data_IF_467199669602
#
_entry.id   IF_467199669602
#
_cell.length_a   1.000
_cell.length_b   1.000
_cell.length_c   1.000
_cell.angle_alpha   90.00
_cell.angle_beta   90.00
_cell.angle_gamma   90.00
#
_symmetry.space_group_name_H-M   'P 1'
#
loop_
_entity.id
_entity.type
_entity.pdbx_description
1 polymer ?
#
# COMPACT_ATOMS: atom_id res chain seq x y z
N UNK A 1 14.34 12.49 19.90
CA UNK A 1 14.61 13.43 18.87
C UNK A 1 13.63 14.36 18.91
N UNK A 2 14.05 15.33 18.32
CA UNK A 2 12.81 16.74 18.36
C UNK A 2 11.82 16.78 17.80
N UNK A 3 10.92 16.75 17.85
CA UNK A 3 9.42 17.06 17.91
C UNK A 3 9.55 18.11 16.61
N UNK A 4 9.42 17.55 15.05
CA UNK A 4 9.12 18.58 13.97
C UNK A 4 7.34 18.39 13.47
N UNK A 5 7.43 19.98 13.52
CA UNK A 5 6.07 19.97 13.21
C UNK A 5 6.59 21.08 11.92
N UNK A 6 5.11 20.69 11.54
CA UNK A 6 4.79 22.09 10.26
C UNK A 6 4.85 23.76 10.47
N UNK A 7 5.16 24.59 9.86
CA UNK A 7 5.77 26.44 9.78
C UNK A 7 4.31 26.53 10.79
N UNK A 8 3.18 26.00 10.47
CA UNK A 8 1.97 26.61 11.08
C UNK A 8 1.49 26.15 12.25
N UNK A 9 2.07 25.08 12.59
CA UNK A 9 2.12 24.42 13.83
C UNK A 9 0.61 23.46 13.90
N UNK A 10 0.10 23.29 12.57
CA UNK A 10 -1.37 22.65 12.30
C UNK A 10 -1.01 20.88 12.32
N UNK A 11 0.77 20.59 12.20
CA UNK A 11 1.00 19.10 11.71
C UNK A 11 2.16 18.64 12.76
N UNK A 12 2.26 17.74 13.35
CA UNK A 12 3.49 17.49 14.45
C UNK A 12 3.94 15.98 14.19
N UNK A 13 5.24 16.01 13.64
CA UNK A 13 5.25 14.56 13.69
C UNK A 13 5.71 13.66 15.07
N UNK A 14 4.35 12.70 15.15
CA UNK A 14 4.91 11.66 16.57
C UNK A 14 4.98 10.32 16.37
N UNK A 15 5.74 9.92 17.44
CA UNK A 15 5.71 8.67 17.04
C UNK A 15 4.89 7.82 17.43
N UNK A 16 4.65 6.56 16.35
CA UNK A 16 3.81 5.91 16.25
C UNK A 16 3.04 5.26 17.78
N UNK A 17 1.95 4.99 18.49
CA UNK A 17 1.64 4.95 19.60
C UNK A 17 1.44 3.21 19.91
N UNK A 18 1.13 2.63 18.44
CA UNK A 18 0.51 1.18 18.32
C UNK A 18 2.07 0.67 17.83
N UNK A 19 2.16 -0.65 17.70
CA UNK A 19 3.44 -1.49 17.73
C UNK A 19 3.31 -2.05 16.13
N UNK A 20 2.06 -1.86 15.65
CA UNK A 20 1.40 -1.90 14.22
C UNK A 20 1.00 -0.55 13.70
N UNK A 21 1.18 0.02 12.34
CA UNK A 21 2.37 -0.54 11.23
C UNK A 21 3.34 -0.69 11.49
N UNK A 22 4.72 -1.70 11.41
CA UNK A 22 5.66 -1.39 11.07
C UNK A 22 6.32 -0.49 10.06
N UNK A 23 6.08 -0.34 9.04
CA UNK A 23 6.58 1.05 8.33
C UNK A 23 5.96 1.99 8.69
N UNK A 24 5.61 2.51 9.52
CA UNK A 24 5.19 4.33 10.52
C UNK A 24 6.39 4.06 11.58
N UNK A 25 6.74 2.94 12.05
CA UNK A 25 7.81 3.24 12.59
C UNK A 25 9.30 3.65 11.69
N UNK A 26 9.11 2.96 10.93
CA UNK A 26 10.31 3.54 9.57
C UNK A 26 10.28 4.42 9.12
N UNK A 27 8.65 5.28 8.91
CA UNK A 27 8.65 6.29 7.75
C UNK A 27 9.06 7.82 9.11
N UNK A 28 8.75 6.97 10.54
CA UNK A 28 9.01 8.03 11.67
C UNK A 28 10.53 8.41 11.94
N UNK A 29 11.05 7.61 11.51
CA UNK A 29 13.07 7.78 11.82
C UNK A 29 13.62 8.52 10.32
N UNK A 30 12.54 7.79 9.37
CA UNK A 30 13.52 8.20 8.01
C UNK A 30 12.55 9.71 7.25
N UNK A 31 11.59 10.31 7.65
CA UNK A 31 10.69 11.51 7.49
C UNK A 31 11.86 12.93 7.41
N UNK A 32 12.26 12.60 9.43
CA UNK A 32 13.14 13.71 9.95
C UNK A 32 14.47 14.01 8.87
N UNK A 33 15.24 12.84 8.11
CA UNK A 33 15.86 13.00 7.25
C UNK A 33 15.97 13.65 6.06
N UNK A 34 14.67 12.85 5.35
CA UNK A 34 14.18 13.78 3.87
C UNK A 34 13.56 14.70 4.01
N UNK A 35 13.25 15.15 5.19
CA UNK A 35 12.59 16.22 5.53
C UNK A 35 13.81 17.86 5.34
N UNK A 36 14.60 17.34 5.58
CA UNK A 36 16.20 18.12 5.45
C UNK A 36 16.72 18.82 4.25
N UNK A 37 15.84 17.59 3.02
CA UNK A 37 16.70 17.38 1.97
C UNK A 37 15.47 18.42 1.02
N UNK A 38 15.74 19.20 -0.24
CA UNK A 38 14.60 19.78 -0.84
C UNK A 38 14.23 19.51 -1.64
N UNK A 39 13.57 17.92 -1.32
CA UNK A 39 12.88 17.39 -1.72
C UNK A 39 11.10 17.71 -1.63
N UNK A 40 10.31 17.27 -2.94
CA UNK A 40 8.80 17.86 -2.71
C UNK A 40 8.17 16.38 -2.48
N UNK A 41 7.26 16.47 -2.07
CA UNK A 41 6.33 15.42 -1.46
C UNK A 41 6.46 14.10 -2.82
N UNK A 42 5.80 14.48 -4.00
CA UNK A 42 5.55 14.33 -5.27
C UNK A 42 6.95 13.36 -5.81
N UNK A 43 8.26 14.13 -5.42
CA UNK A 43 9.53 13.38 -5.12
C UNK A 43 9.57 12.08 -5.32
N UNK A 44 9.35 11.96 -3.38
CA UNK A 44 9.17 11.16 -2.86
C UNK A 44 8.12 10.05 -3.30
N UNK A 45 7.32 10.08 -3.39
CA UNK A 45 6.21 9.49 -4.02
C UNK A 45 6.92 8.72 -5.88
N UNK A 46 7.60 9.52 -6.11
CA UNK A 46 7.78 9.22 -7.17
C UNK A 46 9.34 8.32 -7.11
N UNK A 47 10.24 8.29 -6.18
CA UNK A 47 11.16 7.47 -5.66
C UNK A 47 10.52 6.14 -4.68
N UNK A 48 9.53 6.16 -3.99
CA UNK A 48 8.29 4.56 -3.63
C UNK A 48 8.34 4.01 -5.00
N UNK A 49 7.81 4.77 -6.17
CA UNK A 49 7.49 3.83 -7.28
C UNK A 49 8.42 3.47 -7.57
N UNK A 50 9.59 3.90 -8.11
CA UNK A 50 10.89 3.14 -8.25
C UNK A 50 11.18 1.95 -7.65
N UNK A 51 11.06 2.51 -6.58
CA UNK A 51 11.66 1.09 -5.28
C UNK A 51 10.45 -0.41 -5.51
N UNK A 52 9.09 0.32 -5.85
CA UNK A 52 7.87 -0.76 -5.87
C UNK A 52 7.89 -1.51 -7.16
N UNK A 53 8.38 -0.86 -8.24
CA UNK A 53 8.55 -1.62 -9.77
C UNK A 53 10.15 -2.00 -9.47
N UNK A 54 11.01 -1.99 -8.79
CA UNK A 54 11.74 -2.41 -9.39
C UNK A 54 11.56 -4.13 -8.24
N UNK A 55 11.01 -3.96 -6.95
CA UNK A 55 10.71 -4.98 -6.33
C UNK A 55 9.56 -6.17 -6.75
N UNK A 56 8.59 -5.25 -7.59
CA UNK A 56 8.07 -6.38 -8.81
C UNK A 56 9.02 -6.69 -9.60
N UNK A 57 9.81 -6.37 -10.57
CA UNK A 57 10.54 -6.69 -11.22
C UNK A 57 11.45 -7.91 -10.88
N UNK A 58 12.20 -7.74 -9.36
CA UNK A 58 12.55 -8.73 -9.05
C UNK A 58 11.85 -9.88 -8.51
N UNK A 59 10.83 -9.66 -8.28
CA UNK A 59 9.40 -11.30 -8.42
C UNK A 59 9.43 -11.87 -9.59
N UNK A 60 9.83 -10.83 -10.43
CA UNK A 60 9.55 -11.48 -11.92
C UNK A 60 10.91 -12.61 -12.03
N UNK A 61 11.90 -12.04 -11.49
CA UNK A 61 13.28 -13.08 -12.19
C UNK A 61 12.92 -14.61 -11.03
N UNK A 62 12.06 -14.87 -10.49
CA UNK A 62 11.49 -16.41 -10.17
C UNK A 62 12.18 -17.02 -9.24
N UNK A 63 13.67 -16.37 -8.69
CA UNK A 63 14.24 -16.95 -7.67
C UNK A 63 14.11 -16.41 -6.04
N UNK A 64 13.78 -17.46 -4.85
CA UNK A 64 14.56 -17.31 -3.60
C UNK A 64 15.06 -15.82 -3.42
N UNK A 65 16.18 -15.57 -3.64
CA UNK A 65 17.55 -14.62 -3.51
C UNK A 65 16.67 -13.03 -4.33
N UNK A 66 16.14 -13.38 -4.97
CA UNK A 66 15.38 -12.03 -5.92
C UNK A 66 14.19 -11.49 -5.15
N UNK A 67 13.38 -13.14 -5.04
CA UNK A 67 12.15 -12.85 -4.00
C UNK A 67 12.35 -11.96 -2.88
N UNK A 68 13.36 -12.27 -2.06
CA UNK A 68 13.70 -12.00 -0.52
C UNK A 68 14.29 -10.05 -1.12
N UNK A 69 15.00 -9.73 -2.14
CA UNK A 69 15.29 -8.42 -3.08
C UNK A 69 14.14 -7.71 -3.22
N UNK A 70 13.06 -8.49 -3.53
CA UNK A 70 11.58 -8.18 -4.15
C UNK A 70 11.16 -7.23 -2.71
N UNK A 71 11.10 -8.67 -1.93
CA UNK A 71 9.93 -8.12 -0.47
C UNK A 71 10.68 -6.88 0.01
N UNK A 72 12.30 -6.72 0.42
CA UNK A 72 13.15 -5.95 1.03
C UNK A 72 12.66 -4.25 0.22
N UNK A 73 12.78 -3.73 -1.43
CA UNK A 73 12.34 -3.62 -2.00
C UNK A 73 10.92 -2.93 -1.69
N UNK A 74 9.69 -3.80 -1.71
CA UNK A 74 8.86 -3.11 -1.57
C UNK A 74 8.55 -2.70 0.24
N UNK A 75 9.61 -3.27 1.24
CA UNK A 75 9.75 -2.34 2.72
C UNK A 75 10.31 -0.86 2.05
N UNK A 76 11.30 -0.48 1.57
CA UNK A 76 11.35 0.68 1.44
C UNK A 76 9.98 1.29 0.91
N UNK A 77 9.70 0.99 -0.64
CA UNK A 77 8.54 1.49 -1.09
C UNK A 77 7.46 2.09 -0.05
N UNK A 78 6.50 1.41 0.50
CA UNK A 78 6.21 1.67 1.71
C UNK A 78 6.07 2.34 2.70
N UNK A 79 7.68 2.54 2.94
CA UNK A 79 8.33 3.46 3.93
C UNK A 79 8.64 5.04 3.37
N UNK A 80 8.65 4.91 2.24
CA UNK A 80 8.71 6.03 1.42
C UNK A 80 7.56 6.91 1.21
N UNK A 81 6.57 6.09 1.08
CA UNK A 81 5.03 6.03 0.52
C UNK A 81 4.74 6.99 1.90
N UNK A 82 4.50 6.36 2.70
CA UNK A 82 4.40 6.83 4.22
C UNK A 82 5.15 8.33 4.33
N UNK A 83 6.18 8.69 4.15
CA UNK A 83 7.00 9.64 4.06
C UNK A 83 6.60 10.86 3.31
N UNK A 84 6.16 10.62 2.36
CA UNK A 84 5.92 11.74 1.37
C UNK A 84 4.70 12.53 2.22
N UNK A 85 3.31 11.79 2.51
CA UNK A 85 2.34 12.20 3.48
C UNK A 85 2.83 13.08 4.43
N UNK A 86 3.58 12.18 5.29
CA UNK A 86 4.05 13.11 6.53
C UNK A 86 5.47 14.20 6.03
N UNK A 87 5.73 14.29 5.01
CA UNK A 87 6.40 15.34 4.01
C UNK A 87 5.52 16.55 3.62
N UNK A 88 4.44 16.28 3.00
CA UNK A 88 3.38 17.12 2.59
C UNK A 88 2.93 18.11 3.63
N UNK A 89 2.60 17.22 4.38
CA UNK A 89 2.08 17.84 6.33
C UNK A 89 3.10 19.01 6.66
N UNK A 90 4.13 18.08 6.51
CA UNK A 90 5.16 18.72 7.33
C UNK A 90 5.43 20.17 6.42
N UNK A 91 5.30 19.81 5.21
CA UNK A 91 6.06 21.13 4.22
C UNK A 91 4.59 22.19 3.86
N UNK A 92 3.39 21.54 4.37
CA UNK A 92 2.04 22.35 3.84
C UNK A 92 2.01 22.49 1.87
N UNK A 93 2.50 20.76 1.84
CA UNK A 93 2.34 21.23 0.36
C UNK A 93 1.17 20.25 0.11
N UNK A 94 0.27 19.71 1.08
CA UNK A 94 -0.76 18.64 0.33
C UNK A 94 -1.40 19.42 -0.53
N UNK A 95 -2.13 18.22 -1.75
CA UNK A 95 -3.08 19.11 -2.84
C UNK A 95 -3.54 17.40 -2.97
N UNK A 96 -4.65 18.20 -4.21
CA UNK A 96 -5.41 17.00 -4.45
C UNK A 96 -4.80 16.67 -5.61
N UNK A 97 -3.58 17.20 -6.62
CA UNK A 97 -2.72 16.14 -7.48
C UNK A 97 -2.07 15.20 -7.15
N UNK A 98 -1.28 15.95 -5.77
CA UNK A 98 -0.29 14.55 -4.73
C UNK A 98 -1.25 13.26 -4.48
N UNK A 99 -1.99 13.80 -3.84
CA UNK A 99 -2.82 12.47 -3.47
C UNK A 99 -3.30 11.56 -4.91
N UNK A 100 -4.00 12.35 -5.96
CA UNK A 100 -4.10 11.33 -6.94
C UNK A 100 -2.84 10.84 -7.48
N UNK A 101 -1.98 11.46 -7.52
CA UNK A 101 -0.65 10.56 -8.23
C UNK A 101 -0.45 9.36 -6.91
N UNK A 102 -0.56 9.60 -5.87
CA UNK A 102 -0.25 8.96 -5.02
C UNK A 102 -0.98 7.36 -5.37
N UNK A 103 -2.24 7.39 -5.10
CA UNK A 103 -3.61 6.96 -5.77
C UNK A 103 -2.75 5.84 -7.18
N UNK A 104 -2.43 6.71 -7.60
CA UNK A 104 -2.14 6.08 -9.27
C UNK A 104 -0.72 5.41 -8.66
N UNK A 105 0.08 5.69 -8.11
CA UNK A 105 1.87 4.72 -8.14
C UNK A 105 1.06 3.50 -7.02
N UNK A 106 0.28 3.40 -6.42
CA UNK A 106 -0.19 2.73 -5.06
C UNK A 106 -0.45 1.14 -6.64
N UNK A 107 -1.82 1.82 -7.15
CA UNK A 107 -2.35 1.02 -7.87
C UNK A 107 -1.10 0.28 -9.07
N UNK A 108 -0.23 1.04 -9.47
CA UNK A 108 0.76 0.73 -10.49
C UNK A 108 1.98 -0.12 -10.07
N UNK A 109 2.21 0.08 -8.76
CA UNK A 109 2.99 -1.12 -7.62
C UNK A 109 2.60 -2.06 -7.53
N UNK A 110 1.16 -2.68 -6.90
CA UNK A 110 0.19 -3.22 -7.20
C UNK A 110 0.15 -4.40 -8.09
N UNK A 111 -0.29 -4.25 -8.77
CA UNK A 111 -0.66 -4.52 -10.47
C UNK A 111 1.06 -4.86 -11.19
N UNK A 112 1.75 -4.35 -10.90
CA UNK A 112 3.38 -5.17 -11.47
C UNK A 112 3.40 -6.01 -9.94
N UNK A 113 3.20 -5.68 -8.98
CA UNK A 113 4.21 -6.48 -8.15
C UNK A 113 3.26 -7.76 -8.45
N UNK A 114 1.37 -8.31 -8.68
CA UNK A 114 1.50 -9.43 -8.77
C UNK A 114 1.26 -9.63 -9.83
N UNK A 115 1.61 -9.10 -11.33
CA UNK A 115 1.85 -9.67 -12.70
C UNK A 115 3.31 -10.70 -12.43
N UNK A 116 4.14 -9.10 -12.01
CA UNK A 116 6.27 -10.05 -11.60
C UNK A 116 5.95 -11.40 -10.89
N UNK A 117 5.38 -11.12 -9.87
CA UNK A 117 5.26 -12.74 -9.34
C UNK A 117 4.71 -13.88 -9.96
N UNK A 118 3.32 -13.81 -10.22
CA UNK A 118 2.85 -14.56 -11.33
C UNK A 118 3.56 -15.05 -12.48
N UNK A 119 4.15 -13.87 -13.19
CA UNK A 119 5.15 -14.49 -13.97
C UNK A 119 6.05 -15.35 -13.40
N UNK A 120 6.84 -14.48 -12.42
CA UNK A 120 8.36 -14.95 -12.20
C UNK A 120 8.09 -16.85 -11.65
N UNK A 121 6.78 -17.53 -10.91
CA UNK A 121 6.09 -18.07 -10.53
C UNK A 121 5.98 -19.12 -11.68
N UNK A 122 5.35 -18.76 -12.49
CA UNK A 122 5.34 -19.93 -13.84
C UNK A 122 6.40 -20.29 -14.35
N UNK A 123 7.30 -18.91 -14.68
CA UNK A 123 8.57 -18.94 -15.38
C UNK A 123 9.47 -20.27 -14.42
N UNK A 124 9.59 -20.22 -13.39
CA UNK A 124 9.68 -21.49 -11.62
C UNK A 124 9.39 -22.41 -12.00
N UNK A 125 8.20 -22.87 -11.98
CA UNK A 125 7.66 -24.21 -12.43
C UNK A 125 6.90 -24.70 -13.08
N UNK A 126 6.77 -23.68 -14.48
CA UNK A 126 6.19 -24.49 -15.76
C UNK A 126 4.54 -23.88 -15.58
N UNK A 127 4.24 -24.25 -14.30
CA UNK A 127 2.34 -24.33 -14.28
C UNK A 127 2.05 -22.72 -14.44
N UNK A 128 1.70 -22.76 -15.78
CA UNK A 128 0.65 -21.39 -16.33
C UNK A 128 -0.59 -20.69 -15.57
N UNK A 129 -0.45 -21.74 -14.62
CA UNK A 129 -2.08 -21.13 -13.57
C UNK A 129 -1.32 -19.77 -13.08
N UNK A 130 -0.47 -20.18 -12.35
CA UNK A 130 0.38 -18.36 -11.63
C UNK A 130 0.28 -17.34 -12.40
N UNK A 131 0.73 -17.85 -13.78
CA UNK A 131 0.78 -16.41 -14.76
C UNK A 131 -0.93 -16.19 -14.32
N UNK A 132 -1.78 -17.16 -14.58
CA UNK A 132 -3.13 -16.21 -15.17
C UNK A 132 -3.69 -15.92 -13.28
N UNK A 133 -3.37 -16.13 -12.15
CA UNK A 133 -3.28 -16.00 -11.23
C UNK A 133 -2.90 -14.58 -10.73
N UNK A 134 -1.30 -14.16 -10.80
CA UNK A 134 -1.10 -12.68 -11.10
C UNK A 134 -2.05 -11.83 -11.85
N UNK A 135 -2.25 -12.20 -13.22
CA UNK A 135 -2.68 -11.25 -14.44
C UNK A 135 -4.13 -11.37 -13.55
N UNK A 136 -5.20 -12.23 -12.97
CA UNK A 136 -6.34 -11.62 -12.66
C UNK A 136 -6.08 -11.02 -11.26
N UNK A 137 -5.45 -11.10 -10.53
CA UNK A 137 -4.66 -9.97 -9.34
C UNK A 137 -4.83 -8.81 -9.91
N UNK A 138 -3.95 -8.18 -10.87
CA UNK A 138 -3.84 -7.15 -11.71
C UNK A 138 -5.09 -6.33 -11.91
N UNK A 139 -5.69 -7.21 -12.80
CA UNK A 139 -7.23 -7.19 -13.27
C UNK A 139 -7.86 -6.42 -12.44
N UNK A 140 -7.93 -7.22 -10.83
CA UNK A 140 -8.72 -7.20 -9.98
C UNK A 140 -8.64 -5.59 -9.63
N UNK A 141 -7.40 -4.98 -9.68
CA UNK A 141 -6.71 -4.09 -8.68
C UNK A 141 -7.19 -3.08 -10.02
N UNK A 142 -6.50 -3.01 -10.90
CA UNK A 142 -7.16 -2.57 -12.40
C UNK A 142 -8.15 -1.53 -12.18
N UNK A 143 -9.12 -2.59 -12.21
CA UNK A 143 -11.08 -2.66 -11.82
C UNK A 143 -11.25 -1.75 -10.51
N UNK A 144 -10.41 -1.71 -9.05
CA UNK A 144 -10.79 -1.13 -8.19
C UNK A 144 -10.24 0.50 -8.57
N UNK A 145 -9.26 0.32 -8.82
CA UNK A 145 -8.71 1.71 -9.27
C UNK A 145 -9.66 2.52 -10.36
N UNK A 146 -10.30 1.80 -11.55
CA UNK A 146 -11.36 2.77 -12.28
C UNK A 146 -12.18 2.78 -11.69
N UNK A 147 -12.67 2.47 -10.85
CA UNK A 147 -14.24 2.33 -10.21
C UNK A 147 -13.95 3.80 -9.12
N UNK A 148 -12.85 3.47 -8.29
CA UNK A 148 -12.13 4.63 -7.51
C UNK A 148 -12.04 6.63 -8.49
N UNK A 149 -11.57 6.03 -9.14
CA UNK A 149 -11.03 7.39 -10.19
C UNK A 149 -12.86 8.04 -11.17
N UNK A 150 -13.27 7.36 -11.07
CA UNK A 150 -14.57 7.60 -11.66
C UNK A 150 -15.74 7.78 -10.52
N UNK A 151 -15.78 7.30 -9.10
CA UNK A 151 -16.19 7.91 -8.37
C UNK A 151 -15.64 9.55 -7.85
N UNK A 152 -14.08 9.29 -7.56
CA UNK A 152 -13.94 10.82 -7.53
C UNK A 152 -13.96 12.03 -8.28
N UNK A 153 -14.36 11.74 -9.85
CA UNK A 153 -14.68 12.41 -10.60
C UNK A 153 -16.02 13.22 -10.40
N UNK A 154 -17.18 12.10 -10.03
CA UNK A 154 -18.68 12.27 -9.84
C UNK A 154 -18.80 13.46 -8.24
N UNK A 155 -17.72 12.69 -7.63
CA UNK A 155 -18.03 13.54 -6.20
C UNK A 155 -17.47 14.91 -6.05
N UNK A 156 -16.78 15.28 -6.72
CA UNK A 156 -16.34 16.64 -6.91
C UNK A 156 -17.67 17.98 -6.56
N UNK A 157 -18.78 17.70 -6.13
CA UNK A 157 -19.52 18.45 -5.68
C UNK A 157 -20.02 18.37 -3.86
N UNK A 158 -19.32 17.03 -3.58
CA UNK A 158 -19.77 17.11 -2.30
C UNK A 158 -18.45 17.01 -1.20
N UNK A 159 -18.64 17.57 0.13
CA UNK A 159 -17.35 17.43 1.17
C UNK A 159 -17.42 16.42 1.31
N UNK A 160 -16.30 15.95 1.82
CA UNK A 160 -15.43 15.14 2.36
C UNK A 160 -15.35 13.66 2.65
N UNK A 161 -15.19 12.86 1.59
CA UNK A 161 -15.03 11.63 1.82
C UNK A 161 -13.90 11.53 3.12
N UNK A 162 -14.04 11.25 4.20
CA UNK A 162 -12.84 10.28 5.06
C UNK A 162 -11.70 9.81 3.85
N UNK A 163 -10.43 10.15 4.36
CA UNK A 163 -9.32 9.65 4.23
C UNK A 163 -9.16 8.26 4.08
N UNK A 164 -8.45 7.35 3.22
CA UNK A 164 -8.25 6.08 4.01
C UNK A 164 -7.61 6.02 5.12
N UNK A 165 -6.70 6.87 5.51
CA UNK A 165 -6.09 7.02 6.38
C UNK A 165 -6.98 7.12 7.72
N UNK A 166 -8.02 7.95 7.88
CA UNK A 166 -9.09 8.03 8.81
C UNK A 166 -10.22 6.73 9.14
N UNK A 167 -9.82 6.02 8.13
CA UNK A 167 -10.52 4.54 8.05
C UNK A 167 -9.54 3.64 8.65
N UNK A 168 -8.34 3.46 8.56
CA UNK A 168 -7.71 2.88 8.70
C UNK A 168 -7.12 3.05 10.34
N UNK A 169 -7.68 4.09 10.96
CA UNK A 169 -7.66 4.24 12.39
C UNK A 169 -8.74 4.03 13.08
N UNK A 170 -9.71 4.06 12.31
CA UNK A 170 -11.26 3.65 12.86
C UNK A 170 -11.51 1.82 13.74
N UNK A 171 -10.59 1.31 13.79
CA UNK A 171 -10.53 -0.40 14.14
C UNK A 171 -10.77 -0.24 15.39
N UNK A 172 -12.22 -0.63 15.98
CA UNK A 172 -12.24 -0.85 17.48
C UNK A 172 -11.68 -2.16 18.17
N UNK A 173 -11.25 -1.26 19.18
CA UNK A 173 -9.95 -1.68 19.82
C UNK A 173 -10.45 -3.58 20.01
N UNK A 174 -9.58 -4.61 20.07
CA UNK A 174 -9.86 -5.76 19.98
C UNK A 174 -10.57 -5.99 21.65
N UNK A 175 -11.61 -7.21 22.00
CA UNK A 175 -12.24 -6.67 23.35
C UNK A 175 -11.53 -8.80 23.45
N UNK A 176 -11.60 -9.33 22.17
CA UNK A 176 -11.56 -11.13 22.32
C UNK A 176 -10.16 -11.68 21.32
N UNK A 177 -9.60 -12.56 21.76
CA UNK A 177 -8.47 -13.18 20.99
C UNK A 177 -8.96 -13.17 19.50
N UNK A 178 -10.38 -13.40 18.70
CA UNK A 178 -10.46 -13.42 17.30
C UNK A 178 -10.86 -12.04 17.08
N UNK A 179 -10.76 -11.09 17.42
CA UNK A 179 -10.82 -9.48 17.38
C UNK A 179 -9.50 -9.14 17.05
N UNK A 180 -8.89 -9.68 17.56
CA UNK A 180 -6.97 -9.64 17.64
C UNK A 180 -6.82 -10.32 16.50
N UNK A 181 -7.12 -11.25 15.68
CA UNK A 181 -6.32 -12.14 15.37
C UNK A 181 -7.18 -11.43 13.78
N UNK A 182 -8.41 -10.77 13.77
CA UNK A 182 -8.46 -10.05 12.82
C UNK A 182 -8.35 -8.34 12.44
N UNK A 183 -7.93 -8.25 13.77
CA UNK A 183 -7.25 -6.70 13.99
C UNK A 183 -5.75 -6.67 13.73
N UNK A 184 -5.04 -7.70 13.33
CA UNK A 184 -3.83 -7.94 13.14
C UNK A 184 -3.82 -8.34 11.14
N UNK A 185 -4.77 -9.45 11.30
CA UNK A 185 -4.58 -9.45 9.70
C UNK A 185 -5.22 -8.18 8.89
N UNK A 186 -6.13 -7.44 9.63
CA UNK A 186 -6.60 -5.96 8.83
C UNK A 186 -5.40 -4.87 8.83
N UNK A 187 -4.67 -5.22 9.75
CA UNK A 187 -3.59 -4.00 9.91
C UNK A 187 -2.33 -4.42 8.95
N UNK A 188 -1.86 -5.74 9.26
CA UNK A 188 -0.71 -6.38 8.32
C UNK A 188 -1.07 -6.09 6.80
N UNK A 189 -2.67 -6.72 6.45
CA UNK A 189 -2.86 -6.78 4.97
C UNK A 189 -3.03 -5.28 4.31
N UNK A 190 -3.02 -4.37 4.93
CA UNK A 190 -3.23 -2.82 4.31
C UNK A 190 -2.21 -1.82 4.56
N UNK A 191 -1.72 -2.13 5.50
CA UNK A 191 -0.58 -1.31 5.72
C UNK A 191 0.49 -1.96 5.88
N UNK A 192 1.16 -2.72 6.25
CA UNK A 192 2.11 -3.53 6.45
C UNK A 192 2.17 -4.75 5.72
N UNK A 193 1.67 -4.93 4.17
CA UNK A 193 1.42 -5.79 3.38
C UNK A 193 2.86 -6.16 2.85
N UNK A 194 4.18 -5.37 2.99
CA UNK A 194 4.89 -5.59 2.24
C UNK A 194 5.88 -6.14 3.41
N UNK A 195 5.81 -6.25 4.80
CA UNK A 195 6.40 -6.72 5.28
C UNK A 195 6.04 -8.57 5.85
N UNK A 196 4.68 -8.90 5.39
CA UNK A 196 4.41 -10.35 5.30
C UNK A 196 4.68 -10.61 3.90
N UNK A 197 5.27 -9.86 2.47
CA UNK A 197 5.80 -10.18 1.61
C UNK A 197 7.25 -10.78 1.82
N UNK A 198 8.00 -9.51 2.65
CA UNK A 198 9.16 -9.92 2.80
C UNK A 198 9.33 -11.33 3.74
N UNK A 199 8.46 -11.69 4.56
CA UNK A 199 8.22 -12.69 5.69
C UNK A 199 7.85 -13.94 4.68
N UNK A 200 7.14 -14.14 3.76
CA UNK A 200 6.94 -14.70 2.69
C UNK A 200 7.92 -15.23 2.10
N UNK A 201 8.83 -14.38 1.61
CA UNK A 201 9.84 -14.15 0.83
C UNK A 201 11.26 -14.90 1.17
N UNK A 202 11.39 -14.54 2.06
CA UNK A 202 12.28 -15.37 3.35
C UNK A 202 11.66 -16.70 3.56
N UNK A 203 11.02 -17.41 3.22
CA UNK A 203 10.95 -18.72 3.49
C UNK A 203 10.45 -19.28 1.85
N UNK A 204 11.08 -18.46 0.73
CA UNK A 204 10.42 -19.01 -0.59
C UNK A 204 8.83 -19.67 -0.80
N UNK A 205 7.82 -18.75 -0.01
CA UNK A 205 6.38 -19.17 0.02
C UNK A 205 5.47 -18.04 -0.41
N UNK A 206 6.04 -17.38 -1.66
CA UNK A 206 5.42 -15.91 -1.86
C UNK A 206 4.36 -16.21 -2.62
N UNK A 207 4.42 -17.68 -3.50
CA UNK A 207 3.48 -17.47 -4.36
C UNK A 207 2.02 -17.95 -3.79
N UNK A 208 1.49 -18.07 -2.43
CA UNK A 208 0.65 -18.24 -1.95
C UNK A 208 -0.07 -17.19 -1.95
N UNK A 209 0.20 -16.14 -1.86
CA UNK A 209 -0.49 -14.76 -2.35
C UNK A 209 -0.78 -14.65 -3.70
N UNK A 210 -0.68 -15.39 -4.80
CA UNK A 210 -1.44 -15.06 -5.96
C UNK A 210 -2.84 -15.48 -6.32
N UNK A 211 -3.30 -16.75 -5.65
CA UNK A 211 -4.50 -17.25 -5.52
C UNK A 211 -5.27 -16.35 -4.54
N UNK A 212 -5.03 -16.11 -3.69
CA UNK A 212 -5.12 -15.16 -2.13
C UNK A 212 -5.62 -13.50 -3.32
N UNK A 213 -4.54 -13.18 -4.06
CA UNK A 213 -4.79 -12.14 -4.37
C UNK A 213 -5.61 -11.83 -5.59
N UNK A 214 -5.76 -13.40 -6.34
CA UNK A 214 -7.04 -13.18 -7.74
C UNK A 214 -8.35 -13.36 -6.99
N UNK A 215 -8.25 -14.14 -5.79
CA UNK A 215 -9.80 -14.20 -5.29
C UNK A 215 -10.10 -12.55 -4.54
N UNK A 216 -9.08 -12.46 -3.87
CA UNK A 216 -9.30 -10.70 -2.89
C UNK A 216 -9.52 -9.32 -3.45
N UNK A 217 -9.07 -9.54 -4.71
CA UNK A 217 -9.13 -8.60 -5.45
C UNK A 217 -11.12 -8.38 -5.92
N UNK A 218 -10.54 -9.62 -6.67
CA UNK A 218 -12.66 -9.56 -7.07
C UNK A 218 -13.31 -9.76 -6.22
N UNK A 219 -13.08 -10.19 -4.99
CA UNK A 219 -13.79 -9.93 -3.59
C UNK A 219 -13.95 -8.42 -3.33
N UNK A 220 -12.68 -7.48 -3.22
CA UNK A 220 -12.83 -6.53 -2.91
C UNK A 220 -13.39 -5.71 -3.70
N UNK A 221 -13.47 -5.15 -5.19
CA UNK A 221 -14.13 -4.35 -6.27
C UNK A 221 -15.76 -5.10 -5.94
N UNK A 222 -15.64 -6.32 -5.91
CA UNK A 222 -17.15 -6.56 -6.27
C UNK A 222 -18.38 -5.85 -4.89
N UNK A 223 -18.03 -5.84 -3.81
CA UNK A 223 -18.11 -5.63 -1.97
C UNK A 223 -18.85 -4.22 -2.35
N UNK A 224 -17.49 -3.49 -3.15
CA UNK A 224 -17.19 -1.86 -2.62
C UNK A 224 -18.92 -1.15 -3.74
N UNK A 225 -18.66 -1.94 -4.96
CA UNK A 225 -20.01 -1.86 -5.68
C UNK A 225 -21.29 -1.99 -4.97
N UNK A 226 -21.38 -3.04 -4.23
CA UNK A 226 -22.37 -3.49 -3.65
C UNK A 226 -22.85 -2.72 -2.47
N UNK A 227 -21.96 -2.05 -1.37
CA UNK A 227 -22.21 -1.08 -0.67
C UNK A 227 -22.74 0.30 -1.66
N UNK A 228 -22.31 0.23 -2.58
CA UNK A 228 -22.11 1.70 -2.81
C UNK A 228 -24.07 1.87 -3.86
N UNK A 229 -23.73 0.96 -3.85
CA UNK A 229 -25.56 0.90 -4.65
C UNK A 229 -26.46 0.56 -3.61
N UNK A 230 -26.45 -0.01 -2.50
CA UNK A 230 -27.03 0.02 -1.09
C UNK A 230 -27.39 1.64 -0.48
N UNK A 231 -26.40 2.54 -1.26
CA UNK A 231 -26.21 3.55 -0.14
C UNK A 231 -25.54 3.52 1.09
N UNK A 232 -25.40 2.02 1.77
CA UNK A 232 -24.78 2.27 2.72
C UNK A 232 -23.42 2.97 2.71
N UNK A 233 -23.09 4.60 3.15
CA UNK A 233 -21.85 4.98 3.57
C UNK A 233 -21.81 4.91 4.90
N UNK A 234 -20.53 4.12 4.85
CA UNK A 234 -20.39 3.72 6.69
C UNK A 234 -19.17 4.41 6.50
#
# INVERSE_FOLDING_TARGET
MASISSPDGSYTLTAPAQALPLTRHLSYRLTPLIYRLPLTPNQVTALSMLAGLAGAWCFALGTANWGIAGGALLVVCYTLDNCDGEIARLKDMSSEWGAQFDDLVDWMIDSAFFAGLGYGTWDSTGEILWFWCGIAAAAGATIDYVIDLIHHAKSKNQPEAKTREEEATDVRKPEDFKDWLIYIFHKLSRADFCVIVLGLALFDVTWVLLPLGAIGAQAYWITDLFQRARGWHT
#
